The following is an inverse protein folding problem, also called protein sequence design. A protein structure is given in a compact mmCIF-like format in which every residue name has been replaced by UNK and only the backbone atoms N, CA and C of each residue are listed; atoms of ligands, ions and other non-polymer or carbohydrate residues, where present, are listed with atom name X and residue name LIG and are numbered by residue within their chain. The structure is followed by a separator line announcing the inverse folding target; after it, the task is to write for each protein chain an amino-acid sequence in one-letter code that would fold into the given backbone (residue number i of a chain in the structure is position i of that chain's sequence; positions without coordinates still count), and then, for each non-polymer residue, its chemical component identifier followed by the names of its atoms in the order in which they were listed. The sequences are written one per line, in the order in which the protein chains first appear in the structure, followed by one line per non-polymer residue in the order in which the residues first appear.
data_IF_752856930400
#
_entry.id   IF_752856930400
#
_cell.length_a   1.000
_cell.length_b   1.000
_cell.length_c   1.000
_cell.angle_alpha   90.00
_cell.angle_beta   90.00
_cell.angle_gamma   90.00
#
_symmetry.space_group_name_H-M   'P 1'
#
loop_
_entity.id
_entity.type
_entity.pdbx_description
1 polymer ?
#
# COMPACT_ATOMS: atom_id res chain seq x y z
N UNK A 1 -7.28 1.16 7.40
CA UNK A 1 -6.92 0.43 8.38
C UNK A 1 -5.56 -0.14 7.78
N UNK A 2 -4.49 -0.17 6.65
CA UNK A 2 -3.29 -0.97 6.30
C UNK A 2 -2.71 0.25 7.34
N UNK A 3 -2.76 1.62 6.49
CA UNK A 3 -2.11 2.78 7.22
C UNK A 3 -1.72 2.73 8.74
N UNK A 4 -2.74 2.79 9.69
CA UNK A 4 -2.57 2.55 10.67
C UNK A 4 -2.25 1.57 11.34
N UNK A 5 -2.42 0.25 11.25
CA UNK A 5 -1.14 -1.06 11.04
C UNK A 5 0.13 -1.11 11.23
N UNK A 6 0.23 -0.22 9.86
CA UNK A 6 1.82 0.06 9.33
C UNK A 6 2.93 1.15 10.50
N UNK A 7 1.39 2.38 10.84
CA UNK A 7 2.02 3.24 11.85
C UNK A 7 2.18 2.20 13.27
N UNK A 8 1.28 1.53 13.32
CA UNK A 8 1.85 1.13 14.70
C UNK A 8 2.43 0.47 14.73
N UNK A 9 2.66 -0.77 13.64
CA UNK A 9 4.52 -1.41 13.93
C UNK A 9 5.36 -1.01 14.32
N UNK A 10 5.45 0.26 13.14
CA UNK A 10 6.80 1.25 13.12
C UNK A 10 6.86 1.79 14.43
N UNK A 11 5.77 2.23 15.34
CA UNK A 11 5.91 2.69 16.62
C UNK A 11 6.00 2.04 17.86
N UNK A 12 6.16 0.74 17.53
CA UNK A 12 6.10 -0.26 18.34
C UNK A 12 7.34 -0.95 18.53
N UNK A 13 7.89 -0.19 17.33
CA UNK A 13 9.49 -1.26 17.12
C UNK A 13 10.68 0.17 16.97
N UNK A 14 9.60 1.05 18.44
CA UNK A 14 10.75 2.38 18.52
C UNK A 14 11.30 3.78 17.37
N UNK A 15 10.46 3.00 16.33
CA UNK A 15 10.84 4.51 15.27
C UNK A 15 10.33 5.26 15.28
N UNK A 16 10.81 6.49 15.21
CA UNK A 16 10.20 8.00 14.95
C UNK A 16 9.95 8.07 13.46
N UNK A 17 7.99 7.86 13.90
CA UNK A 17 7.07 7.80 12.95
C UNK A 17 6.48 8.64 12.59
N UNK A 18 5.99 9.43 11.60
CA UNK A 18 4.31 10.13 11.76
C UNK A 18 3.44 9.63 11.02
N UNK A 19 2.36 9.74 11.09
CA UNK A 19 0.99 9.26 10.93
C UNK A 19 0.18 10.59 9.82
N UNK A 20 -0.27 10.67 9.29
CA UNK A 20 -0.33 11.72 7.68
C UNK A 20 -1.25 11.11 6.65
N UNK A 21 -2.14 12.34 6.48
CA UNK A 21 -2.18 12.30 4.57
C UNK A 21 -4.17 12.61 5.13
N UNK A 22 -4.88 11.20 4.39
CA UNK A 22 -6.40 11.32 4.84
C UNK A 22 -6.69 11.11 6.03
N UNK A 23 -5.91 10.16 7.09
CA UNK A 23 -6.24 10.08 8.27
C UNK A 23 -5.17 10.59 9.02
N UNK A 24 -5.22 11.01 10.58
CA UNK A 24 -4.02 11.88 11.27
C UNK A 24 -3.94 13.25 11.13
N UNK A 25 -3.07 14.02 11.03
CA UNK A 25 -2.48 15.19 10.72
C UNK A 25 -2.49 15.17 9.02
N UNK A 26 -2.46 16.31 8.80
CA UNK A 26 -2.16 16.92 7.15
C UNK A 26 -0.60 17.18 7.33
N UNK A 27 0.12 16.08 6.20
CA UNK A 27 1.24 16.54 5.58
C UNK A 27 2.23 17.53 5.82
N UNK A 28 1.65 18.07 5.46
CA UNK A 28 2.70 19.75 5.31
C UNK A 28 2.22 20.16 6.69
N UNK A 29 1.47 20.41 7.39
CA UNK A 29 1.53 20.47 9.47
C UNK A 29 2.26 19.72 9.76
N UNK A 30 2.17 18.29 9.79
CA UNK A 30 3.32 17.19 10.55
C UNK A 30 4.78 17.56 10.18
N UNK A 31 5.13 17.67 9.08
CA UNK A 31 6.57 18.28 8.39
C UNK A 31 6.77 19.68 9.05
N UNK A 32 5.88 20.91 9.12
CA UNK A 32 6.29 21.68 9.58
C UNK A 32 6.40 22.00 11.10
N UNK A 33 5.77 21.00 11.89
CA UNK A 33 5.76 20.85 13.38
C UNK A 33 6.92 20.27 14.17
N UNK A 34 6.62 18.70 13.26
CA UNK A 34 7.44 17.99 13.68
C UNK A 34 8.62 16.92 12.82
N UNK A 35 9.89 16.46 13.31
CA UNK A 35 10.67 15.96 12.30
C UNK A 35 10.01 14.48 12.52
N UNK A 36 10.10 13.67 11.61
CA UNK A 36 10.46 11.92 11.39
C UNK A 36 11.11 11.62 10.68
N UNK A 37 11.73 10.61 11.14
CA UNK A 37 12.34 9.71 10.20
C UNK A 37 11.64 9.08 8.88
N UNK A 38 10.36 8.76 9.62
CA UNK A 38 9.53 7.95 8.87
C UNK A 38 8.06 8.61 8.51
N UNK A 39 7.23 8.55 7.32
CA UNK A 39 5.97 8.57 7.67
C UNK A 39 5.45 7.97 6.70
N UNK A 40 3.84 7.32 7.78
CA UNK A 40 2.86 6.56 6.96
C UNK A 40 1.94 7.22 6.64
N UNK A 41 1.67 7.54 5.45
CA UNK A 41 0.85 8.63 4.64
C UNK A 41 -0.42 7.60 3.92
N UNK A 42 -1.66 8.07 4.40
CA UNK A 42 -2.73 7.50 3.33
C UNK A 42 -3.19 8.50 2.66
N UNK A 43 -3.12 8.10 0.99
CA UNK A 43 -3.48 9.05 0.21
C UNK A 43 -4.81 8.56 -0.45
N UNK A 44 -5.78 9.20 -0.59
CA UNK A 44 -6.88 9.54 -1.88
C UNK A 44 -6.10 9.48 -2.77
N UNK A 45 -7.26 9.32 -4.02
CA UNK A 45 -6.79 9.48 -5.39
C UNK A 45 -7.11 11.01 -5.62
N UNK A 46 -8.13 11.59 -5.14
CA UNK A 46 -7.91 13.41 -5.42
C UNK A 46 -6.79 13.98 -4.97
N UNK A 47 -5.81 13.37 -3.75
CA UNK A 47 -4.92 13.87 -3.34
C UNK A 47 -3.61 13.42 -4.38
N UNK A 48 -3.40 12.46 -4.61
CA UNK A 48 -2.79 11.45 -5.90
C UNK A 48 -2.91 12.90 -7.13
N UNK A 49 -3.56 13.15 -7.55
CA UNK A 49 -3.50 13.70 -9.04
C UNK A 49 -3.35 15.44 -8.71
N UNK A 50 -2.65 15.81 -7.59
CA UNK A 50 -2.47 17.14 -6.92
C UNK A 50 -0.77 16.85 -7.03
N UNK A 51 -0.19 15.62 -6.74
CA UNK A 51 1.42 15.10 -6.58
C UNK A 51 2.07 14.94 -7.19
N UNK A 52 2.20 16.03 -8.34
CA UNK A 52 3.75 15.55 -9.81
C UNK A 52 4.69 15.56 -9.31
N UNK A 53 5.81 15.67 -7.78
CA UNK A 53 6.87 15.53 -7.61
C UNK A 53 6.88 14.58 -6.36
N UNK A 54 5.81 13.95 -5.59
CA UNK A 54 5.88 13.62 -4.78
C UNK A 54 6.50 11.74 -5.31
N UNK A 55 7.28 11.26 -4.35
CA UNK A 55 7.93 10.15 -4.58
C UNK A 55 7.57 9.47 -3.29
N UNK A 56 6.60 7.92 -3.69
CA UNK A 56 6.71 6.97 -2.20
C UNK A 56 8.21 6.27 -2.22
N UNK A 57 9.04 5.97 -1.29
CA UNK A 57 9.94 4.99 -1.23
C UNK A 57 9.43 3.44 -1.38
N UNK A 58 8.35 3.87 -0.51
CA UNK A 58 7.43 2.17 -0.33
C UNK A 58 5.60 2.51 -0.82
N UNK A 59 5.22 2.29 -1.77
CA UNK A 59 4.15 2.14 -1.88
C UNK A 59 3.02 1.20 -1.97
N UNK A 60 1.65 1.08 -1.22
CA UNK A 60 1.02 0.35 -1.12
C UNK A 60 -0.52 0.16 -1.79
N UNK A 61 -0.37 -0.32 -2.47
CA UNK A 61 -2.21 -0.23 -3.28
C UNK A 61 -2.76 -1.51 -3.10
N UNK A 62 -3.81 -1.38 -2.22
CA UNK A 62 -4.57 -2.63 -1.88
C UNK A 62 -5.84 -3.19 -2.57
N UNK A 63 -6.43 -2.20 -3.20
CA UNK A 63 -7.53 -2.68 -4.19
C UNK A 63 -8.30 -1.40 -4.91
N UNK A 64 -8.49 -2.08 -6.04
CA UNK A 64 -9.59 -0.41 -6.89
C UNK A 64 -11.15 -1.15 -7.32
N UNK A 65 -11.94 -0.76 -6.01
CA UNK A 65 -13.31 -0.71 -6.47
C UNK A 65 -13.99 0.45 -6.69
N UNK A 66 -14.67 0.53 -7.95
CA UNK A 66 -15.42 1.25 -8.10
C UNK A 66 -15.95 2.95 -6.92
N UNK A 67 -15.43 3.56 -6.98
CA UNK A 67 -15.97 4.71 -5.73
C UNK A 67 -15.57 6.33 -6.59
N UNK A 68 -16.53 7.15 -5.63
CA UNK A 68 -16.25 8.98 -6.42
C UNK A 68 -16.43 8.23 -7.94
N UNK A 69 -16.71 8.38 -8.78
CA UNK A 69 -16.70 7.99 -10.12
C UNK A 69 -16.90 9.05 -10.75
N UNK A 70 -17.56 10.51 -10.21
CA UNK A 70 -18.47 11.35 -10.60
C UNK A 70 -17.17 12.41 -10.52
N UNK A 71 -16.21 11.41 -9.52
CA UNK A 71 -15.12 13.27 -10.01
C UNK A 71 -14.05 12.70 -11.09
N UNK A 72 -14.37 11.71 -11.69
CA UNK A 72 -13.65 10.93 -13.00
C UNK A 72 -14.19 10.98 -14.02
N UNK A 73 -15.31 11.89 -14.26
CA UNK A 73 -15.94 11.88 -15.46
C UNK A 73 -17.06 10.24 -15.65
N UNK A 74 -17.14 9.91 -14.79
CA UNK A 74 -17.69 8.60 -14.20
C UNK A 74 -16.68 7.37 -15.28
N UNK A 75 -15.98 7.66 -15.57
CA UNK A 75 -14.92 7.01 -16.13
C UNK A 75 -14.12 5.87 -15.18
N UNK A 76 -14.16 5.00 -15.17
CA UNK A 76 -13.33 3.82 -14.02
C UNK A 76 -11.80 3.96 -14.52
N UNK A 77 -11.23 4.02 -15.95
CA UNK A 77 -10.30 4.37 -16.31
C UNK A 77 -9.62 5.48 -15.61
N UNK A 78 -9.78 6.67 -15.54
CA UNK A 78 -9.70 7.93 -14.88
C UNK A 78 -9.32 7.41 -13.63
N UNK A 79 -10.37 7.28 -12.83
CA UNK A 79 -9.59 6.79 -11.18
C UNK A 79 -8.58 5.83 -10.77
N UNK A 80 -8.53 4.73 -11.90
CA UNK A 80 -7.37 3.77 -11.82
C UNK A 80 -6.01 4.69 -12.40
N UNK A 81 -5.99 5.53 -13.52
CA UNK A 81 -4.93 6.33 -13.23
C UNK A 81 -4.66 7.20 -12.32
N UNK A 82 -5.43 8.00 -11.35
CA UNK A 82 -5.65 8.50 -10.80
C UNK A 82 -4.57 7.62 -9.07
N UNK A 83 -4.96 6.46 -9.25
CA UNK A 83 -4.77 5.58 -8.19
C UNK A 83 -3.27 4.89 -8.34
N UNK A 84 -3.37 4.80 -9.84
CA UNK A 84 -1.42 4.19 -9.75
C UNK A 84 -0.86 5.82 -9.95
N UNK A 85 -0.91 6.61 -9.83
CA UNK A 85 -0.35 7.91 -9.54
C UNK A 85 1.03 7.57 -8.73
N UNK A 86 0.52 6.91 -7.53
CA UNK A 86 1.56 6.61 -6.09
C UNK A 86 2.28 6.04 -6.93
N UNK A 87 2.55 5.44 -8.07
CA UNK A 87 4.18 5.07 -8.07
C UNK A 87 4.85 5.53 -9.36
N UNK A 88 4.03 6.69 -9.79
CA UNK A 88 4.64 7.87 -10.99
C UNK A 88 5.96 7.95 -10.91
N UNK A 89 6.61 8.48 -9.91
CA UNK A 89 7.97 8.85 -9.36
C UNK A 89 8.81 7.91 -8.82
N UNK A 90 8.15 7.01 -8.87
CA UNK A 90 9.53 5.78 -7.99
C UNK A 90 10.46 4.88 -8.82
N UNK A 91 11.73 4.79 -8.74
CA UNK A 91 12.68 4.57 -9.46
C UNK A 91 12.94 2.86 -8.94
N UNK A 92 13.90 2.28 -9.36
CA UNK A 92 14.60 1.16 -9.12
C UNK A 92 14.88 0.51 -7.73
N UNK A 93 14.92 1.75 -6.53
CA UNK A 93 15.35 1.71 -5.24
C UNK A 93 14.41 1.94 -4.56
N UNK A 94 13.07 1.85 -5.34
CA UNK A 94 11.39 1.56 -4.44
C UNK A 94 11.53 0.63 -4.23
N UNK A 95 9.87 0.53 -3.78
CA UNK A 95 8.56 -0.76 -3.15
C UNK A 95 7.66 -0.52 -3.57
N UNK A 96 7.28 -1.10 -4.41
CA UNK A 96 5.79 -1.39 -4.80
C UNK A 96 4.72 -2.32 -4.33
N UNK A 97 3.79 -2.32 -3.09
CA UNK A 97 3.33 -3.53 -2.52
C UNK A 97 1.96 -3.59 -3.00
N UNK A 98 1.39 -4.74 -4.17
CA UNK A 98 0.05 -4.57 -4.36
C UNK A 98 -0.48 -5.88 -4.27
N UNK A 99 -1.87 -5.81 -3.90
CA UNK A 99 -2.95 -7.20 -3.83
C UNK A 99 -3.03 -7.68 -5.54
N UNK A 100 -2.19 -8.90 -5.59
CA UNK A 100 -2.49 -9.74 -6.61
C UNK A 100 -3.65 -10.31 -7.12
N UNK A 101 -4.45 -10.87 -6.12
CA UNK A 101 -5.72 -11.14 -6.72
C UNK A 101 -6.58 -10.29 -6.91
N UNK A 102 -6.59 -8.70 -7.04
CA UNK A 102 -7.07 -7.65 -7.35
C UNK A 102 -7.23 -7.77 -9.30
N UNK A 103 -7.91 -8.19 -10.03
CA UNK A 103 -7.97 -8.31 -11.21
C UNK A 103 -7.88 -7.21 -12.35
N UNK A 104 -7.83 -5.15 -11.47
CA UNK A 104 -7.55 -4.42 -11.91
C UNK A 104 -6.56 -4.54 -11.68
N UNK A 105 -6.02 -4.28 -10.95
CA UNK A 105 -4.48 -4.04 -10.51
C UNK A 105 -3.77 -4.98 -11.52
N UNK A 106 -3.75 -6.07 -11.53
CA UNK A 106 -2.88 -6.77 -12.29
C UNK A 106 -2.86 -7.10 -13.77
N UNK A 107 -4.26 -6.30 -14.33
CA UNK A 107 -4.27 -5.98 -16.12
C UNK A 107 -3.82 -4.45 -16.12
N UNK A 108 -3.80 -3.77 -15.20
CA UNK A 108 -3.40 -2.37 -15.21
C UNK A 108 -1.63 -2.26 -15.03
N UNK A 109 -0.64 -3.01 -14.38
CA UNK A 109 0.55 -3.05 -14.60
C UNK A 109 1.46 -2.93 -15.31
N UNK A 110 1.38 -3.51 -16.17
CA UNK A 110 2.20 -3.22 -17.27
C UNK A 110 1.91 -1.83 -18.18
N UNK A 111 0.96 -1.38 -18.05
CA UNK A 111 0.55 0.11 -18.52
C UNK A 111 0.88 1.02 -17.91
N UNK A 112 1.24 1.10 -16.68
CA UNK A 112 2.16 2.27 -15.95
C UNK A 112 3.16 2.14 -15.95
N UNK A 113 4.15 1.55 -16.82
CA UNK A 113 5.12 1.48 -16.55
C UNK A 113 5.86 1.86 -15.23
N UNK A 114 6.07 0.86 -14.40
CA UNK A 114 6.45 0.72 -12.64
C UNK A 114 7.83 0.45 -12.65
N UNK A 115 8.33 1.69 -12.59
CA UNK A 115 10.05 1.15 -11.82
C UNK A 115 10.83 0.69 -10.98
N UNK A 116 9.48 0.63 -9.70
CA UNK A 116 10.11 -0.02 -8.19
C UNK A 116 9.75 -1.67 -8.24
N UNK A 117 10.59 -2.25 -7.44
CA UNK A 117 10.50 -3.40 -7.40
C UNK A 117 9.22 -4.05 -7.07
N UNK A 118 8.42 -4.94 -7.30
CA UNK A 118 7.15 -5.68 -7.21
C UNK A 118 7.27 -6.05 -6.30
N UNK A 119 6.85 -6.22 -4.85
CA UNK A 119 6.13 -7.17 -4.15
C UNK A 119 4.03 -7.23 -4.28
N UNK A 120 4.53 -8.39 -4.81
CA UNK A 120 3.04 -8.93 -4.54
C UNK A 120 2.68 -9.77 -4.06
N UNK A 121 0.99 -9.18 -3.32
CA UNK A 121 0.42 -10.40 -2.14
C UNK A 121 -0.98 -11.25 -2.15
N UNK A 122 -0.90 -11.77 -1.96
CA UNK A 122 -1.90 -13.11 -2.55
C UNK A 122 -2.99 -13.49 -0.81
N UNK A 123 -4.16 -13.89 -1.09
CA UNK A 123 -4.86 -14.76 0.37
C UNK A 123 -4.31 -16.19 0.25
N UNK A 124 -3.89 -16.51 -0.70
CA UNK A 124 -3.12 -17.78 -0.92
C UNK A 124 -1.92 -17.76 -1.94
N UNK A 125 -1.05 -18.83 -1.94
CA UNK A 125 0.08 -19.46 -2.50
C UNK A 125 -0.02 -19.20 -4.10
N UNK A 126 0.22 -18.31 -5.01
CA UNK A 126 -0.01 -18.01 -6.15
C UNK A 126 1.29 -17.93 -6.67
N UNK A 127 1.65 -18.56 -7.84
CA UNK A 127 2.98 -18.08 -8.77
C UNK A 127 3.20 -16.40 -8.94
N UNK A 128 4.77 -15.82 -8.29
CA UNK A 128 4.77 -14.51 -7.89
C UNK A 128 4.72 -14.21 -6.66
N UNK A 129 3.68 -14.79 -5.79
CA UNK A 129 3.36 -13.66 -4.77
C UNK A 129 4.65 -13.99 -3.60
N UNK A 130 4.98 -12.86 -2.96
CA UNK A 130 5.94 -12.88 -2.45
C UNK A 130 5.24 -12.59 -0.75
N UNK A 131 4.07 -12.20 -0.46
CA UNK A 131 3.38 -12.32 0.73
C UNK A 131 1.95 -13.70 0.82
N UNK A 132 1.70 -14.56 1.24
CA UNK A 132 0.48 -15.09 1.32
C UNK A 132 0.27 -16.21 2.27
N UNK A 133 -1.05 -17.26 2.60
CA UNK A 133 -1.36 -17.67 3.42
C UNK A 133 -1.72 -19.23 2.95
N UNK A 134 -0.46 -20.03 3.31
CA UNK A 134 -0.36 -21.44 3.43
C UNK A 134 -0.31 -22.48 4.58
N UNK A 135 -1.29 -23.14 4.61
CA UNK A 135 -1.64 -24.03 6.01
C UNK A 135 -1.86 -23.37 7.50
N UNK A 136 -2.65 -22.12 6.96
CA UNK A 136 -2.86 -21.32 8.55
C UNK A 136 -1.78 -20.41 8.74
N UNK A 137 -0.68 -20.35 7.88
CA UNK A 137 0.36 -19.60 8.27
C UNK A 137 0.69 -18.34 7.38
N UNK A 138 0.82 -17.38 7.74
CA UNK A 138 0.82 -16.01 6.61
C UNK A 138 2.27 -16.07 6.62
N UNK A 139 2.86 -16.38 5.02
CA UNK A 139 4.41 -16.72 4.68
C UNK A 139 4.64 -15.22 4.02
N UNK A 140 6.00 -14.93 4.49
CA UNK A 140 6.57 -13.78 3.58
C UNK A 140 7.84 -14.68 3.03
N UNK A 141 8.13 -14.14 1.83
CA UNK A 141 9.47 -14.88 1.46
C UNK A 141 10.50 -13.62 0.94
N UNK A 142 9.76 -12.44 0.71
CA UNK A 142 10.84 -11.64 0.13
C UNK A 142 10.43 -10.12 0.92
N UNK A 143 11.72 -8.83 1.25
CA UNK A 143 13.12 -9.15 1.19
C UNK A 143 13.60 -9.97 2.29
N UNK A 144 12.73 -10.20 3.25
CA UNK A 144 13.31 -11.16 4.72
C UNK A 144 12.40 -12.01 4.46
N UNK A 145 12.38 -13.36 5.00
CA UNK A 145 11.85 -14.34 4.86
C UNK A 145 11.38 -14.02 6.41
N UNK A 146 9.71 -14.25 6.51
CA UNK A 146 9.12 -14.42 8.06
C UNK A 146 7.97 -15.54 7.81
N UNK A 147 7.50 -15.60 8.55
CA UNK A 147 6.73 -16.94 9.03
C UNK A 147 5.56 -17.10 9.77
N UNK A 148 4.17 -16.15 10.19
CA UNK A 148 3.59 -16.48 11.83
C UNK A 148 2.50 -17.34 11.07
N UNK A 149 1.73 -17.89 12.61
CA UNK A 149 0.65 -18.33 12.69
C UNK A 149 -0.55 -17.42 12.11
N UNK A 150 -1.76 -17.35 11.72
CA UNK A 150 -2.14 -16.67 11.35
C UNK A 150 -3.50 -16.15 12.37
N UNK A 151 -3.60 -17.23 13.20
CA UNK A 151 -4.07 -17.09 14.80
C UNK A 151 -3.44 -16.18 15.87
N UNK A 152 -2.26 -15.78 15.25
CA UNK A 152 -1.35 -14.54 16.32
C UNK A 152 -1.32 -13.06 15.31
N UNK A 153 -2.44 -13.28 14.19
CA UNK A 153 -2.68 -11.68 13.86
C UNK A 153 -3.52 -11.08 14.78
N UNK A 154 -3.38 -9.56 15.51
CA UNK A 154 -3.72 -9.15 16.21
C UNK A 154 -5.52 -8.64 15.15
N UNK A 155 -5.13 -8.75 13.95
CA UNK A 155 -6.57 -8.07 13.52
C UNK A 155 -7.46 -9.35 12.69
N UNK A 156 -8.48 -9.60 13.30
CA UNK A 156 -9.27 -10.53 12.87
C UNK A 156 -10.73 -10.05 11.30
N UNK A 157 -10.67 -11.31 10.69
CA UNK A 157 -11.69 -11.06 9.73
C UNK A 157 -11.08 -10.94 8.21
N UNK A 158 -11.58 -11.36 7.20
CA UNK A 158 -10.33 -11.25 5.96
C UNK A 158 -9.85 -9.93 5.53
N UNK A 159 -10.56 -9.11 5.40
CA UNK A 159 -9.85 -8.10 5.02
C UNK A 159 -8.77 -7.41 5.96
N UNK A 160 -8.89 -7.92 7.22
CA UNK A 160 -7.55 -7.53 7.78
C UNK A 160 -7.00 -8.55 7.78
N UNK A 161 -6.65 -9.24 7.41
CA UNK A 161 -6.09 -10.83 6.62
C UNK A 161 -4.86 -9.83 5.74
N UNK A 162 -5.69 -9.79 4.53
CA UNK A 162 -4.88 -8.60 3.53
C UNK A 162 -3.93 -6.95 4.15
N UNK A 163 -4.51 -6.81 5.05
CA UNK A 163 -4.37 -5.56 5.72
C UNK A 163 -3.08 -5.71 6.30
N UNK A 164 -2.59 -7.09 6.47
CA UNK A 164 -1.27 -8.00 7.62
C UNK A 164 -0.53 -8.11 6.28
N UNK A 165 -1.06 -8.54 5.23
CA UNK A 165 -0.08 -9.41 4.08
C UNK A 165 0.53 -8.54 3.33
N UNK A 166 -0.06 -6.73 3.33
CA UNK A 166 0.38 -5.46 2.61
C UNK A 166 1.43 -4.62 3.79
#
# INVERSE_FOLDING_TARGET
TTTSLIYHIFKSAGLNVGLAGNIGKSLALQVAEEEHDYYVIELSSFQLDNMYKFRADIAVLMNITPDHLDRYDHCMQNYINAKFRITQNQTSEDAFIFWNDDPIIKRELDKHGICAHLYPFSAIKEEGSIAYVEDHEVVITAPIAFNMEQEQLALTGQHNLYNSLA
#
